data_IF_212877694225
#
_entry.id   IF_212877694225
#
_cell.length_a   1.000
_cell.length_b   1.000
_cell.length_c   1.000
_cell.angle_alpha   90.00
_cell.angle_beta   90.00
_cell.angle_gamma   90.00
#
_symmetry.space_group_name_H-M   'P 1'
#
loop_
_entity.id
_entity.type
_entity.pdbx_description
1 polymer ?
#
# COMPACT_ATOMS: atom_id res chain seq x y z
N UNK A 1 -16.91 22.11 27.59
CA UNK A 1 -15.86 20.70 27.09
C UNK A 1 -14.63 21.34 26.86
N UNK A 2 -14.21 19.84 27.77
CA UNK A 2 -12.89 20.37 27.77
C UNK A 2 -11.80 19.66 26.35
N UNK A 3 -11.30 20.89 25.43
CA UNK A 3 -10.45 19.67 23.98
C UNK A 3 -9.94 19.28 24.51
N UNK A 4 -9.96 17.71 23.87
CA UNK A 4 -8.66 16.75 24.06
C UNK A 4 -7.59 17.01 23.11
N UNK A 5 -6.78 18.09 23.18
CA UNK A 5 -5.53 17.39 22.22
C UNK A 5 -4.91 16.34 22.58
N UNK A 6 -4.79 15.57 21.41
CA UNK A 6 -4.06 14.20 20.89
C UNK A 6 -3.20 14.84 20.53
N UNK A 7 -1.89 15.13 21.18
CA UNK A 7 -0.46 15.32 20.09
C UNK A 7 -0.06 14.13 19.11
N UNK A 8 0.06 14.91 17.70
CA UNK A 8 0.87 13.81 17.26
C UNK A 8 2.50 13.74 17.05
N UNK A 9 3.23 12.88 17.70
CA UNK A 9 3.99 13.06 17.32
C UNK A 9 4.84 12.60 16.41
N UNK A 10 5.54 13.71 15.50
CA UNK A 10 6.15 13.54 14.01
C UNK A 10 7.50 12.54 14.30
N UNK A 11 7.56 11.23 14.39
CA UNK A 11 8.90 10.37 14.47
C UNK A 11 10.08 10.28 13.38
N UNK A 12 9.50 11.41 12.99
CA UNK A 12 10.29 11.26 10.92
C UNK A 12 11.73 11.67 11.64
N UNK A 13 11.93 12.64 12.95
CA UNK A 13 12.74 13.85 12.65
C UNK A 13 13.84 12.90 14.04
N UNK A 14 13.11 11.63 15.28
CA UNK A 14 14.19 11.27 15.60
C UNK A 14 14.97 10.13 15.43
N UNK A 15 16.00 10.32 14.70
CA UNK A 15 17.45 9.61 14.10
C UNK A 15 17.73 8.17 15.38
N UNK A 16 16.58 7.89 16.07
CA UNK A 16 16.72 6.16 16.36
C UNK A 16 16.85 5.58 15.37
N UNK A 17 17.60 4.97 15.02
CA UNK A 17 17.74 4.13 14.28
C UNK A 17 17.58 3.04 14.77
N UNK A 18 15.87 2.00 14.48
CA UNK A 18 15.70 1.03 14.74
C UNK A 18 16.46 0.14 15.17
N UNK A 19 16.60 -0.70 16.47
CA UNK A 19 17.11 -1.48 17.02
C UNK A 19 17.50 -2.75 16.00
N UNK A 20 18.13 -3.01 15.22
CA UNK A 20 17.93 -4.57 14.37
C UNK A 20 18.87 -4.99 15.44
N UNK A 21 17.87 -6.93 15.68
CA UNK A 21 18.41 -7.76 16.60
C UNK A 21 19.43 -8.17 15.80
N UNK A 22 20.67 -8.48 17.11
CA UNK A 22 21.90 -8.96 16.34
C UNK A 22 21.92 -10.57 15.39
N UNK A 23 20.56 -11.35 16.04
CA UNK A 23 20.17 -12.51 15.91
C UNK A 23 18.26 -12.33 14.88
N UNK A 24 18.86 -12.19 13.72
CA UNK A 24 17.73 -12.27 12.81
C UNK A 24 17.22 -13.83 12.78
N UNK A 25 16.07 -13.87 13.25
CA UNK A 25 15.32 -15.62 12.99
C UNK A 25 15.16 -15.80 12.09
N UNK A 26 15.52 -17.12 11.60
CA UNK A 26 14.76 -17.61 10.22
C UNK A 26 13.92 -17.32 9.75
N UNK A 27 13.47 -17.16 8.37
CA UNK A 27 11.96 -16.67 8.16
C UNK A 27 11.47 -17.73 8.22
N UNK A 28 9.81 -17.72 9.01
CA UNK A 28 9.18 -19.03 9.27
C UNK A 28 8.15 -19.36 8.09
N UNK A 29 7.97 -18.60 6.85
CA UNK A 29 6.96 -18.51 5.64
C UNK A 29 5.99 -17.62 6.38
N UNK A 30 4.73 -17.66 7.08
CA UNK A 30 3.73 -16.90 7.68
C UNK A 30 4.43 -16.06 8.39
N UNK A 31 3.94 -14.69 8.35
CA UNK A 31 4.36 -13.60 9.14
C UNK A 31 2.76 -13.69 10.18
N UNK A 32 3.15 -13.20 11.42
CA UNK A 32 1.93 -12.59 12.45
C UNK A 32 2.64 -11.65 13.35
N UNK A 33 1.87 -10.58 14.21
CA UNK A 33 1.90 -9.45 14.72
C UNK A 33 1.95 -10.20 16.39
N UNK A 34 2.98 -9.35 17.23
CA UNK A 34 3.07 -9.82 18.38
C UNK A 34 1.64 -9.86 18.94
N UNK A 35 0.65 -9.45 18.79
CA UNK A 35 -1.31 -10.27 19.26
C UNK A 35 -1.60 -11.97 18.25
N UNK A 36 -0.65 -12.38 17.57
CA UNK A 36 -0.79 -13.69 16.98
C UNK A 36 -1.98 -13.27 15.51
N UNK A 37 -2.09 -12.26 15.15
CA UNK A 37 -2.85 -11.77 13.82
C UNK A 37 -2.20 -11.95 12.95
N UNK A 38 -2.42 -13.09 11.94
CA UNK A 38 -1.89 -13.40 10.50
C UNK A 38 -1.66 -12.46 9.52
N UNK A 39 -0.77 -12.14 9.13
CA UNK A 39 -0.35 -11.00 7.87
C UNK A 39 -1.48 -11.56 6.46
N UNK A 40 -2.23 -11.09 6.37
CA UNK A 40 -3.49 -11.69 5.33
C UNK A 40 -3.58 -10.49 4.17
N UNK A 41 -3.42 -9.13 4.55
CA UNK A 41 -4.04 -7.95 3.76
C UNK A 41 -3.32 -7.05 3.13
N UNK A 42 -2.99 -7.10 2.03
CA UNK A 42 -1.76 -5.69 1.46
C UNK A 42 -2.59 -4.91 1.08
N UNK A 43 -2.54 -3.88 1.19
CA UNK A 43 -2.63 -2.35 0.00
C UNK A 43 -1.56 -1.76 -0.55
N UNK A 44 -2.01 -1.87 -1.95
CA UNK A 44 -1.00 -0.91 -2.58
C UNK A 44 -1.37 -0.09 -3.47
N UNK A 45 -0.68 1.17 -2.71
CA UNK A 45 -0.84 2.43 -3.32
C UNK A 45 0.19 2.78 -5.05
N UNK A 46 -0.80 2.47 -6.08
CA UNK A 46 -0.27 2.70 -7.48
C UNK A 46 0.45 3.81 -8.27
N UNK A 47 -0.58 5.09 -7.14
CA UNK A 47 -0.22 6.34 -7.81
C UNK A 47 -0.53 7.40 -6.46
N UNK A 48 -0.04 8.48 -6.07
CA UNK A 48 -0.30 9.44 -5.59
C UNK A 48 -1.51 10.63 -6.05
N UNK A 49 -1.43 10.41 -7.53
CA UNK A 49 -2.83 11.14 -8.14
C UNK A 49 -3.97 11.50 -8.19
N UNK A 50 -4.67 11.97 -7.75
CA UNK A 50 -6.60 11.82 -7.97
C UNK A 50 -6.98 13.10 -8.88
N UNK A 51 -8.08 12.43 -9.22
CA UNK A 51 -8.83 13.52 -9.65
C UNK A 51 -10.01 14.30 -8.86
N UNK A 52 -10.04 13.85 -8.01
CA UNK A 52 -10.79 14.44 -6.89
C UNK A 52 -10.28 14.98 -5.88
N UNK A 53 -10.94 15.82 -5.16
CA UNK A 53 -10.43 16.72 -3.69
C UNK A 53 -11.34 16.67 -2.93
N UNK A 54 -11.26 15.54 -2.14
CA UNK A 54 -12.43 14.86 -1.14
C UNK A 54 -11.70 15.91 0.08
N UNK A 55 -12.47 16.48 1.03
CA UNK A 55 -12.33 17.79 2.01
C UNK A 55 -11.37 16.24 3.38
N UNK A 56 -12.09 15.30 2.85
CA UNK A 56 -11.35 13.85 4.46
C UNK A 56 -10.11 13.72 3.64
N UNK A 57 -9.50 13.80 2.36
CA UNK A 57 -8.49 12.79 1.86
C UNK A 57 -7.42 13.50 1.36
N UNK A 58 -8.02 14.41 0.17
CA UNK A 58 -6.87 15.77 -0.41
C UNK A 58 -7.65 17.10 -0.24
N UNK A 59 -8.30 17.18 0.58
CA UNK A 59 -8.44 18.86 0.90
C UNK A 59 -7.62 20.16 -0.30
N UNK A 60 -8.31 20.78 -1.04
CA UNK A 60 -8.03 21.52 -1.92
C UNK A 60 -6.66 22.29 -1.39
N UNK A 61 -6.78 22.65 0.03
CA UNK A 61 -6.17 24.04 0.48
C UNK A 61 -4.36 23.31 0.65
N UNK A 62 -4.80 22.32 0.17
CA UNK A 62 -2.98 21.53 0.65
C UNK A 62 -2.76 20.73 -0.79
N UNK A 63 -3.31 20.22 -1.52
CA UNK A 63 -3.69 19.90 -3.34
C UNK A 63 -4.07 20.73 -4.01
N UNK A 64 -3.07 21.89 -4.34
CA UNK A 64 -3.83 22.82 -4.77
C UNK A 64 -2.97 22.46 -6.12
N UNK A 65 -3.09 23.56 -7.05
CA UNK A 65 -2.42 23.68 -8.27
C UNK A 65 -0.50 23.59 -8.68
N UNK A 66 -0.27 24.21 -6.92
CA UNK A 66 1.12 23.87 -6.67
C UNK A 66 1.89 22.69 -6.33
N UNK A 67 0.63 22.06 -5.68
CA UNK A 67 1.04 20.83 -4.87
C UNK A 67 2.15 19.87 -6.35
N UNK A 68 3.36 19.77 -5.54
CA UNK A 68 4.07 18.97 -6.38
C UNK A 68 3.60 17.32 -6.25
N UNK A 69 3.21 16.13 -7.30
CA UNK A 69 3.27 14.89 -7.25
C UNK A 69 4.22 14.47 -7.72
N UNK A 70 4.27 13.28 -7.39
CA UNK A 70 5.51 12.41 -7.60
C UNK A 70 5.56 11.67 -9.33
N UNK A 71 6.60 11.82 -9.63
CA UNK A 71 7.03 11.82 -11.30
C UNK A 71 6.81 10.53 -11.31
N UNK A 72 6.39 9.82 -12.58
CA UNK A 72 6.08 8.56 -13.35
C UNK A 72 7.02 7.88 -12.72
N UNK A 73 8.77 8.27 -12.85
CA UNK A 73 9.75 7.69 -12.57
C UNK A 73 10.40 7.56 -11.64
N UNK A 74 9.49 7.93 -10.18
CA UNK A 74 9.69 7.49 -8.91
C UNK A 74 8.58 6.83 -8.76
N UNK A 75 7.71 6.39 -9.45
CA UNK A 75 6.37 5.22 -9.02
C UNK A 75 6.65 3.38 -9.28
N UNK A 76 6.99 2.51 -8.52
CA UNK A 76 7.16 1.25 -8.80
C UNK A 76 6.70 0.75 -10.00
N UNK A 77 7.05 -0.04 -11.19
CA UNK A 77 6.94 -0.49 -12.30
C UNK A 77 5.51 -1.09 -11.96
N UNK A 78 5.01 -2.11 -12.68
CA UNK A 78 4.46 -3.12 -12.30
C UNK A 78 5.00 -4.33 -11.90
N UNK A 79 6.42 -4.93 -13.13
CA UNK A 79 7.15 -5.65 -12.35
C UNK A 79 7.33 -6.19 -10.90
N UNK A 80 7.63 -4.46 -10.61
CA UNK A 80 8.38 -4.50 -9.67
C UNK A 80 7.11 -5.10 -8.41
N UNK A 81 5.88 -4.24 -8.45
CA UNK A 81 4.91 -4.08 -7.39
C UNK A 81 4.65 -5.87 -7.83
N UNK A 82 4.44 -6.73 -8.75
CA UNK A 82 4.17 -7.62 -8.71
C UNK A 82 5.24 -8.94 -8.13
N UNK A 83 6.64 -8.25 -8.23
CA UNK A 83 7.23 -9.07 -7.36
C UNK A 83 7.45 -9.01 -5.61
N UNK A 84 7.13 -7.48 -5.36
CA UNK A 84 6.77 -7.26 -3.97
C UNK A 84 5.42 -8.29 -3.72
N UNK A 85 4.65 -8.11 -3.79
CA UNK A 85 3.28 -8.77 -3.93
C UNK A 85 3.75 -10.90 -3.62
N UNK A 86 4.47 -11.46 -4.63
CA UNK A 86 4.78 -12.45 -4.48
C UNK A 86 5.64 -12.40 -3.51
N UNK A 87 6.06 -11.92 -2.93
CA UNK A 87 6.73 -12.17 -1.27
C UNK A 87 6.11 -11.61 -0.58
N UNK A 88 4.79 -11.07 -0.55
CA UNK A 88 3.89 -10.75 0.22
C UNK A 88 2.77 -12.12 0.63
N UNK A 89 2.79 -12.34 -0.55
CA UNK A 89 2.17 -14.01 -0.58
C UNK A 89 2.77 -15.22 -0.11
N UNK A 90 4.18 -15.11 -0.24
CA UNK A 90 4.75 -16.61 0.32
C UNK A 90 4.91 -15.92 1.69
N UNK A 91 5.01 -14.25 2.52
CA UNK A 91 4.24 -14.56 4.00
C UNK A 91 3.23 -14.79 4.42
N UNK A 92 2.00 -14.96 3.60
CA UNK A 92 0.45 -15.39 4.51
C UNK A 92 -0.44 -14.85 3.58
N UNK A 93 -0.06 -13.71 2.77
CA UNK A 93 -1.37 -12.76 2.13
C UNK A 93 -1.73 -13.36 1.26
N UNK A 94 -3.28 -12.93 1.19
CA UNK A 94 -4.20 -14.12 0.93
C UNK A 94 -5.04 -12.79 0.04
N UNK A 95 -5.07 -11.64 0.40
CA UNK A 95 -5.99 -10.22 -0.40
C UNK A 95 -5.26 -9.57 -0.58
N UNK A 96 -5.35 -8.81 -2.07
CA UNK A 96 -3.99 -7.64 -2.26
C UNK A 96 -5.69 -6.50 -2.77
N UNK A 97 -5.43 -5.36 -2.21
CA UNK A 97 -6.34 -4.24 -2.66
C UNK A 97 -5.03 -2.87 -3.34
N UNK A 98 -5.65 -2.49 -4.35
CA UNK A 98 -5.22 -1.52 -5.23
C UNK A 98 -5.44 -0.68 -4.64
N UNK A 99 -4.88 0.76 -4.40
CA UNK A 99 -5.68 1.96 -4.19
C UNK A 99 -4.45 2.70 -4.77
N UNK A 100 -4.20 3.85 -4.06
CA UNK A 100 -3.25 5.77 -4.48
C UNK A 100 -4.29 6.30 -4.10
N UNK A 101 -4.30 7.51 -4.61
CA UNK A 101 -5.23 8.69 -4.89
C UNK A 101 -6.45 7.86 -5.72
N UNK A 102 -6.18 8.15 -7.14
CA UNK A 102 -7.27 6.91 -7.79
C UNK A 102 -6.79 6.77 -8.82
N UNK A 103 -6.81 4.97 -8.67
CA UNK A 103 -5.62 3.84 -9.25
C UNK A 103 -5.95 3.97 -10.90
N UNK A 104 -7.28 4.05 -10.73
CA UNK A 104 -7.52 4.31 -12.52
C UNK A 104 -6.71 5.47 -13.22
N UNK A 105 -6.15 6.53 -12.67
CA UNK A 105 -5.19 7.71 -13.42
C UNK A 105 -3.81 6.75 -13.72
N UNK A 106 -3.77 5.41 -13.20
CA UNK A 106 -2.25 4.65 -13.47
C UNK A 106 -2.45 4.54 -14.87
N UNK A 107 -2.15 4.70 -16.08
CA UNK A 107 -2.12 4.16 -17.32
C UNK A 107 -1.75 2.55 -17.07
N UNK A 108 -2.41 2.13 -18.40
CA UNK A 108 -2.33 0.53 -18.32
C UNK A 108 -2.54 -0.27 -17.01
N UNK A 109 -3.39 0.48 -15.96
CA UNK A 109 -3.49 -0.18 -14.57
C UNK A 109 -4.18 -1.87 -14.70
N UNK A 110 -4.93 -2.34 -15.63
CA UNK A 110 -5.52 -3.45 -16.43
C UNK A 110 -3.86 -4.67 -16.61
N UNK A 111 -2.92 -3.71 -16.60
CA UNK A 111 -1.77 -4.98 -17.26
C UNK A 111 -1.27 -5.31 -15.34
N UNK A 112 -1.26 -4.89 -14.53
CA UNK A 112 -1.08 -4.78 -13.51
C UNK A 112 -1.93 -5.86 -13.00
N UNK A 113 -3.51 -5.71 -12.96
CA UNK A 113 -4.29 -6.30 -12.47
C UNK A 113 -4.29 -7.93 -13.08
N UNK A 114 -3.57 -8.39 -14.71
CA UNK A 114 -3.68 -8.95 -15.13
C UNK A 114 -2.34 -9.63 -14.58
N UNK A 115 -1.52 -9.26 -14.05
CA UNK A 115 -0.22 -9.95 -13.90
C UNK A 115 -0.40 -10.60 -11.95
N UNK A 116 -1.60 -9.96 -11.26
CA UNK A 116 -1.19 -10.19 -10.14
C UNK A 116 -2.62 -11.12 -10.24
N UNK A 117 -3.64 -10.80 -10.98
CA UNK A 117 -4.71 -12.20 -11.27
C UNK A 117 -4.20 -13.86 -11.10
N UNK A 118 -2.89 -13.50 -12.13
CA UNK A 118 -2.48 -15.21 -12.37
C UNK A 118 -1.42 -15.75 -10.86
N UNK A 119 -2.23 -14.98 -9.99
CA UNK A 119 -1.21 -15.43 -8.35
C UNK A 119 -1.86 -16.06 -8.20
N UNK A 120 -1.29 -17.27 -6.95
CA UNK A 120 -2.50 -17.85 -6.18
C UNK A 120 -1.92 -18.07 -4.65
N UNK A 121 -2.07 -18.00 -3.51
CA UNK A 121 -2.13 -17.81 -2.28
C UNK A 121 -1.05 -19.19 -2.28
N UNK A 122 -0.41 -19.23 -0.78
CA UNK A 122 0.27 -20.32 -0.13
C UNK A 122 -0.43 -21.95 -0.54
N UNK A 123 -1.72 -21.50 -0.31
CA UNK A 123 -2.61 -23.04 -0.24
C UNK A 123 -3.04 -22.96 -1.84
N UNK A 124 -2.43 -22.61 -2.76
CA UNK A 124 -2.91 -22.05 -4.36
C UNK A 124 -4.24 -22.29 -4.33
N UNK A 125 -4.99 -21.63 -3.86
CA UNK A 125 -6.18 -20.71 -3.79
C UNK A 125 -5.98 -19.50 -5.35
N UNK A 126 -6.90 -19.23 -5.43
CA UNK A 126 -6.75 -17.40 -6.34
C UNK A 126 -7.22 -16.70 -5.10
N UNK A 127 -5.55 -15.59 -5.79
CA UNK A 127 -5.77 -14.46 -4.73
C UNK A 127 -7.04 -13.28 -4.97
N UNK A 128 -7.71 -12.84 -3.80
CA UNK A 128 -8.31 -12.12 -3.47
C UNK A 128 -7.87 -10.41 -4.20
N UNK A 129 -8.39 -10.50 -5.13
CA UNK A 129 -7.99 -9.05 -6.01
C UNK A 129 -9.24 -7.73 -5.96
N UNK A 130 -8.83 -7.15 -4.96
CA UNK A 130 -9.83 -5.66 -4.87
C UNK A 130 -9.04 -4.60 -5.58
N UNK A 131 -10.06 -3.32 -5.94
CA UNK A 131 -9.79 -2.13 -6.01
C UNK A 131 -10.33 -0.95 -5.01
N UNK A 132 -9.70 -0.10 -4.64
CA UNK A 132 -10.73 1.02 -4.06
C UNK A 132 -10.42 2.44 -5.72
N UNK A 133 -11.29 2.70 -5.91
CA UNK A 133 -11.84 3.60 -6.88
C UNK A 133 -13.17 4.30 -6.57
N UNK A 134 -12.79 5.61 -6.98
CA UNK A 134 -14.19 6.78 -7.31
C UNK A 134 -14.86 6.32 -8.19
N UNK A 135 -14.58 5.34 -9.30
CA UNK A 135 -15.13 4.91 -10.53
C UNK A 135 -15.67 6.08 -11.27
N UNK A 136 -14.82 7.05 -11.37
CA UNK A 136 -15.21 8.31 -12.05
C UNK A 136 -14.70 8.27 -13.77
N UNK A 137 -13.63 7.10 -14.08
CA UNK A 137 -12.96 6.67 -15.19
C UNK A 137 -13.40 5.54 -15.74
#
# INVERSE_FOLDING_TARGET
>A
MTERIIPVADLRYLHAVPHIPEKLTPATGLLSDTLSRPLRDLRISVTDRCNFRCVYCMPKEVFDTSYQFLPQTSLLSFEEITRIAKIFIAHGVEKIRLTGGEPLLRKNIEKLIEMLAVLTTVDGKPLDLTMTTNASL
#
